data_IF_117126034347
#
_entry.id   IF_117126034347
#
_cell.length_a   1.000
_cell.length_b   1.000
_cell.length_c   1.000
_cell.angle_alpha   90.00
_cell.angle_beta   90.00
_cell.angle_gamma   90.00
#
_symmetry.space_group_name_H-M   'P 1'
#
loop_
_entity.id
_entity.type
_entity.pdbx_description
1 polymer ?
#
# COMPACT_ATOMS: atom_id res chain seq x y z
N UNK A 1 -11.20 -28.00 -7.98
CA UNK A 1 -12.29 -28.56 -7.75
C UNK A 1 -12.16 -29.76 -7.36
N UNK A 2 -13.57 -30.59 -6.92
CA UNK A 2 -14.01 -31.98 -6.31
C UNK A 2 -13.64 -32.63 -7.69
N UNK A 3 -13.32 -34.05 -7.36
CA UNK A 3 -12.67 -35.31 -8.12
C UNK A 3 -13.85 -36.04 -7.48
N UNK A 4 -14.38 -37.15 -8.83
CA UNK A 4 -15.15 -38.22 -8.92
C UNK A 4 -16.91 -37.41 -9.22
N UNK A 5 -17.97 -38.18 -9.02
CA UNK A 5 -19.27 -37.08 -9.40
C UNK A 5 -19.61 -37.30 -11.19
N UNK A 6 -19.87 -38.21 -11.66
CA UNK A 6 -20.37 -38.36 -12.92
C UNK A 6 -21.55 -39.40 -12.85
N UNK A 7 -21.36 -40.08 -11.95
CA UNK A 7 -22.84 -41.07 -11.79
C UNK A 7 -23.66 -40.19 -10.63
N UNK A 8 -25.57 -40.50 -11.20
CA UNK A 8 -26.13 -39.92 -10.03
C UNK A 8 -26.05 -41.09 -8.44
N UNK A 9 -26.34 -40.37 -7.55
CA UNK A 9 -26.30 -41.06 -6.60
C UNK A 9 -27.42 -41.72 -6.24
N UNK A 10 -28.82 -42.02 -6.92
CA UNK A 10 -29.76 -42.82 -7.21
C UNK A 10 -30.79 -42.57 -7.44
N UNK A 11 -31.34 -43.01 -7.95
CA UNK A 11 -32.78 -43.09 -8.75
C UNK A 11 -33.81 -41.68 -8.39
N UNK A 12 -34.00 -41.27 -9.69
CA UNK A 12 -35.04 -40.08 -9.54
C UNK A 12 -36.48 -39.95 -8.68
N UNK A 13 -36.95 -40.81 -8.33
CA UNK A 13 -38.48 -41.25 -7.49
C UNK A 13 -37.79 -42.95 -7.11
N UNK A 14 -38.97 -43.43 -6.08
CA UNK A 14 -38.60 -44.92 -5.73
C UNK A 14 -38.06 -45.20 -4.82
N UNK A 15 -37.08 -44.22 -4.29
CA UNK A 15 -36.45 -44.31 -3.04
C UNK A 15 -36.82 -43.70 -1.83
N UNK A 16 -37.22 -42.80 -1.52
CA UNK A 16 -37.90 -42.57 -0.69
C UNK A 16 -37.00 -40.65 -0.03
N UNK A 17 -35.48 -40.75 -0.74
CA UNK A 17 -34.39 -39.63 -0.22
C UNK A 17 -34.97 -38.23 -1.06
N UNK A 18 -34.68 -37.42 -0.82
CA UNK A 18 -34.68 -36.04 -1.33
C UNK A 18 -33.72 -36.73 -3.05
N UNK A 19 -33.86 -35.46 -3.37
CA UNK A 19 -33.40 -35.65 -5.31
C UNK A 19 -31.82 -35.50 -5.14
N UNK A 20 -31.11 -36.44 -5.31
CA UNK A 20 -30.03 -35.46 -5.73
C UNK A 20 -28.81 -35.83 -7.32
N UNK A 21 -28.63 -35.25 -8.04
CA UNK A 21 -28.10 -35.22 -8.91
C UNK A 21 -26.30 -35.44 -9.37
N UNK A 22 -25.73 -35.21 -8.02
CA UNK A 22 -24.22 -35.61 -8.03
C UNK A 22 -23.84 -35.57 -6.55
N UNK A 23 -23.18 -36.52 -6.09
CA UNK A 23 -22.27 -36.48 -4.50
C UNK A 23 -21.69 -35.36 -4.93
N UNK A 24 -21.13 -34.65 -5.74
CA UNK A 24 -20.24 -33.34 -6.09
C UNK A 24 -20.74 -31.81 -5.32
N UNK A 25 -22.06 -32.17 -5.03
CA UNK A 25 -23.26 -31.15 -4.96
C UNK A 25 -22.88 -30.62 -3.59
N UNK A 26 -22.83 -28.98 -3.59
CA UNK A 26 -22.06 -28.17 -2.42
C UNK A 26 -22.92 -27.94 -1.42
N UNK A 27 -24.26 -29.02 -1.32
CA UNK A 27 -25.18 -29.32 -0.53
C UNK A 27 -24.83 -30.31 0.90
N UNK A 28 -23.84 -31.31 0.02
CA UNK A 28 -23.78 -32.44 0.46
C UNK A 28 -22.05 -32.30 1.04
N UNK A 29 -21.48 -32.71 2.13
CA UNK A 29 -20.01 -33.08 2.92
C UNK A 29 -19.23 -33.50 1.95
N UNK A 30 -18.21 -33.06 1.77
CA UNK A 30 -17.03 -33.37 0.96
C UNK A 30 -17.21 -32.95 -1.03
N UNK A 31 -18.61 -32.40 -1.15
CA UNK A 31 -18.78 -31.85 -2.00
C UNK A 31 -18.24 -30.30 -2.51
N UNK A 32 -18.74 -29.82 -3.66
CA UNK A 32 -17.88 -28.35 -4.21
C UNK A 32 -18.28 -27.64 -3.44
N UNK A 33 -17.38 -26.29 -3.85
CA UNK A 33 -18.26 -25.06 -2.93
C UNK A 33 -18.78 -24.07 -4.03
N UNK A 34 -19.92 -24.10 -3.81
CA UNK A 34 -21.05 -23.04 -4.51
C UNK A 34 -20.22 -21.75 -5.28
N UNK A 35 -19.44 -20.97 -4.52
CA UNK A 35 -18.42 -19.83 -4.71
C UNK A 35 -17.18 -19.67 -4.35
N UNK A 36 -16.79 -21.20 -4.82
CA UNK A 36 -15.62 -21.27 -4.32
C UNK A 36 -14.44 -19.88 -4.67
N UNK A 37 -13.37 -19.73 -4.53
CA UNK A 37 -12.53 -18.70 -4.42
C UNK A 37 -12.00 -19.02 -6.06
N UNK A 38 -11.97 -17.90 -6.81
CA UNK A 38 -10.36 -17.98 -8.50
C UNK A 38 -9.13 -17.71 -8.05
N UNK A 39 -8.62 -18.26 -8.48
CA UNK A 39 -6.73 -17.72 -8.13
C UNK A 39 -6.97 -16.80 -9.13
N UNK A 40 -7.58 -16.61 -10.51
CA UNK A 40 -7.36 -15.00 -11.10
C UNK A 40 -8.84 -14.10 -10.90
N UNK A 41 -8.16 -13.82 -9.54
CA UNK A 41 -8.50 -12.28 -9.45
C UNK A 41 -7.95 -11.20 -9.43
N UNK A 42 -8.05 -10.17 -10.41
CA UNK A 42 -7.43 -8.95 -10.33
C UNK A 42 -8.23 -7.98 -9.32
N UNK A 43 -7.74 -7.78 -8.72
CA UNK A 43 -8.13 -6.50 -7.74
C UNK A 43 -7.52 -5.12 -8.28
N UNK A 44 -6.78 -4.60 -9.25
CA UNK A 44 -6.57 -3.49 -9.86
C UNK A 44 -7.50 -2.60 -10.65
N UNK A 45 -7.75 -1.34 -9.91
CA UNK A 45 -9.08 -0.61 -10.01
C UNK A 45 -8.33 1.00 -10.85
N UNK A 46 -8.39 1.01 -11.69
CA UNK A 46 -8.82 2.09 -12.84
C UNK A 46 -8.72 3.47 -11.87
N UNK A 47 -7.55 4.04 -11.88
CA UNK A 47 -7.70 5.63 -11.31
C UNK A 47 -7.29 6.99 -12.19
N UNK A 48 -7.54 7.65 -12.57
CA UNK A 48 -7.32 8.71 -13.86
C UNK A 48 -6.42 9.29 -13.03
N UNK A 49 -5.16 9.91 -13.85
CA UNK A 49 -3.86 10.63 -13.52
C UNK A 49 -4.45 11.66 -13.32
N UNK A 50 -5.26 12.58 -13.08
CA UNK A 50 -5.57 13.85 -12.73
C UNK A 50 -6.29 13.78 -11.43
N UNK A 51 -7.16 12.38 -10.84
CA UNK A 51 -7.68 12.32 -9.52
C UNK A 51 -6.39 11.70 -8.76
N UNK A 52 -5.20 10.83 -9.12
CA UNK A 52 -4.05 10.66 -8.91
C UNK A 52 -3.28 11.92 -8.25
N UNK A 53 -3.23 12.74 -9.23
CA UNK A 53 -2.13 14.23 -8.66
C UNK A 53 -3.20 14.80 -7.72
N UNK A 54 -4.53 15.61 -7.96
CA UNK A 54 -5.47 15.56 -6.83
C UNK A 54 -5.34 15.47 -5.90
N UNK A 55 -5.50 14.15 -5.19
CA UNK A 55 -5.95 13.26 -4.23
C UNK A 55 -3.91 13.70 -3.60
N UNK A 56 -2.81 13.64 -4.33
CA UNK A 56 -1.92 14.18 -3.50
C UNK A 56 -1.70 15.43 -2.98
N UNK A 57 -1.80 16.32 -4.09
CA UNK A 57 -1.92 17.34 -3.69
C UNK A 57 -3.14 18.18 -2.62
N UNK A 58 -4.28 17.30 -2.26
CA UNK A 58 -4.93 17.53 -1.19
C UNK A 58 -4.08 16.86 0.26
N UNK A 59 -3.81 15.57 0.14
CA UNK A 59 -2.75 15.01 1.23
C UNK A 59 -1.70 15.73 1.89
N UNK A 60 -1.27 16.74 0.81
CA UNK A 60 0.00 17.38 0.82
C UNK A 60 -0.62 18.49 2.00
N UNK A 61 -2.00 19.35 1.27
CA UNK A 61 -2.11 20.69 1.62
C UNK A 61 -2.80 20.24 2.84
N UNK A 62 -3.59 19.47 3.32
CA UNK A 62 -4.20 18.62 4.70
C UNK A 62 -2.59 18.81 5.68
N UNK A 63 -1.31 18.09 5.28
CA UNK A 63 -0.25 18.14 6.08
C UNK A 63 0.40 20.04 6.33
N UNK A 64 0.01 20.45 5.19
CA UNK A 64 0.64 21.89 5.34
C UNK A 64 -0.61 22.72 6.58
N UNK A 65 -1.72 22.14 6.18
CA UNK A 65 -2.66 23.03 7.53
C UNK A 65 -2.51 22.76 8.67
N UNK A 66 -2.15 21.86 9.17
CA UNK A 66 -1.50 20.88 10.74
C UNK A 66 -0.36 21.26 10.53
N UNK A 67 0.55 22.34 9.93
CA UNK A 67 1.79 22.71 10.35
C UNK A 67 2.76 21.10 10.84
N UNK A 68 2.21 19.66 9.72
CA UNK A 68 3.03 19.04 9.36
C UNK A 68 3.91 18.94 8.06
N UNK A 69 4.60 19.96 7.86
CA UNK A 69 5.14 19.92 6.43
C UNK A 69 6.94 20.43 6.87
N UNK A 70 7.66 19.72 7.03
CA UNK A 70 9.17 20.66 7.11
C UNK A 70 9.62 20.32 5.73
N UNK A 71 9.91 21.98 5.33
CA UNK A 71 11.33 21.88 4.29
C UNK A 71 12.66 22.26 4.60
N UNK A 72 13.17 21.47 4.10
CA UNK A 72 14.92 21.21 4.47
C UNK A 72 15.81 21.49 3.18
N UNK A 73 16.73 22.23 3.53
CA UNK A 73 17.99 22.97 2.05
C UNK A 73 18.40 21.21 1.47
N UNK A 74 18.82 19.97 2.60
CA UNK A 74 19.39 19.26 1.80
C UNK A 74 19.01 18.01 3.05
N UNK A 75 19.23 16.57 2.92
CA UNK A 75 18.99 15.27 3.44
C UNK A 75 19.70 14.55 3.40
N UNK A 76 21.06 14.54 3.99
CA UNK A 76 22.05 13.68 4.01
C UNK A 76 22.77 13.63 5.40
N UNK A 77 23.26 11.99 5.08
CA UNK A 77 23.66 11.85 6.16
C UNK A 77 24.72 10.66 5.73
N UNK A 78 25.81 11.64 6.04
CA UNK A 78 27.28 10.97 5.22
C UNK A 78 27.96 9.70 5.70
N UNK A 79 27.28 9.68 7.19
CA UNK A 79 28.15 8.19 8.09
C UNK A 79 27.25 7.03 7.26
N UNK A 80 26.35 7.14 7.28
CA UNK A 80 25.45 5.79 6.63
C UNK A 80 25.42 4.83 7.69
N UNK A 81 25.12 5.68 8.89
CA UNK A 81 24.47 5.13 10.11
C UNK A 81 23.46 5.68 10.60
N UNK A 82 22.50 4.65 10.74
CA UNK A 82 20.95 4.35 11.18
C UNK A 82 20.76 5.22 12.53
N UNK A 83 21.88 5.51 13.06
CA UNK A 83 21.91 5.85 14.84
C UNK A 83 22.02 7.61 14.46
N UNK A 84 22.37 8.12 13.33
CA UNK A 84 22.39 9.77 12.82
C UNK A 84 20.98 9.84 12.35
N UNK A 85 20.62 8.70 11.45
CA UNK A 85 19.14 9.25 10.72
C UNK A 85 18.23 9.06 11.94
N UNK A 86 18.41 8.16 12.95
CA UNK A 86 17.52 7.99 14.04
C UNK A 86 17.30 9.93 14.75
N UNK A 87 18.76 10.03 14.77
CA UNK A 87 18.94 11.78 15.95
C UNK A 87 18.08 12.25 15.49
N UNK A 88 18.33 12.44 13.50
CA UNK A 88 17.97 13.62 12.97
C UNK A 88 15.97 13.11 13.59
N UNK A 89 15.67 12.09 13.07
CA UNK A 89 13.69 11.90 12.54
C UNK A 89 13.45 12.39 14.47
N UNK A 90 14.21 12.32 15.33
CA UNK A 90 13.41 12.14 16.65
C UNK A 90 13.36 13.78 16.61
N UNK A 91 14.67 14.74 16.51
CA UNK A 91 14.49 16.11 16.77
C UNK A 91 13.64 17.16 15.80
N UNK A 92 12.99 16.22 15.37
CA UNK A 92 11.25 16.64 14.39
C UNK A 92 10.30 16.40 15.55
N UNK A 93 10.37 15.83 16.61
CA UNK A 93 9.43 15.48 17.41
C UNK A 93 8.33 14.94 16.94
N UNK A 94 8.56 14.46 15.92
CA UNK A 94 7.27 13.82 15.34
C UNK A 94 7.04 11.84 15.43
N UNK A 95 5.85 11.45 15.59
CA UNK A 95 5.60 10.26 15.50
C UNK A 95 6.32 9.51 14.76
N UNK A 96 5.47 9.85 13.40
CA UNK A 96 6.13 9.35 11.90
C UNK A 96 6.78 9.95 10.99
N UNK A 97 7.92 9.93 10.04
CA UNK A 97 7.96 10.68 9.15
C UNK A 97 8.56 10.20 7.77
N UNK A 98 7.63 11.00 6.87
CA UNK A 98 8.19 10.25 5.62
C UNK A 98 9.21 11.52 4.94
N UNK A 99 9.77 10.56 4.40
CA UNK A 99 11.28 11.96 4.05
C UNK A 99 11.08 11.83 2.43
N UNK A 100 10.88 12.78 1.83
CA UNK A 100 10.83 12.72 0.01
C UNK A 100 12.66 13.53 0.34
N UNK A 101 13.13 13.20 -0.92
CA UNK A 101 14.48 13.22 -1.57
C UNK A 101 14.41 13.42 -3.55
N UNK A 102 15.25 14.40 -3.46
CA UNK A 102 15.44 14.60 -5.23
C UNK A 102 15.89 13.04 -5.99
N UNK A 103 17.31 12.86 -4.87
CA UNK A 103 17.39 11.82 -5.67
C UNK A 103 18.78 10.76 -4.61
N UNK A 104 18.49 9.44 -4.53
CA UNK A 104 18.76 9.10 -3.05
C UNK A 104 20.30 8.69 -3.15
N UNK A 105 20.72 8.71 -1.84
CA UNK A 105 22.16 8.50 -2.17
C UNK A 105 22.33 6.97 -1.17
N UNK A 106 23.42 6.31 -1.42
CA UNK A 106 23.30 4.79 -1.32
C UNK A 106 23.47 5.13 0.36
N UNK A 107 24.09 5.93 0.87
CA UNK A 107 24.25 6.03 2.11
C UNK A 107 23.13 6.19 3.46
N UNK A 108 22.43 7.53 2.57
CA UNK A 108 21.26 8.26 3.32
C UNK A 108 19.99 6.90 2.78
N UNK A 109 19.97 6.25 1.83
CA UNK A 109 19.07 5.25 1.93
C UNK A 109 19.50 4.28 2.91
N UNK A 110 20.79 3.53 3.43
CA UNK A 110 21.29 2.85 4.63
C UNK A 110 20.96 3.04 5.76
N UNK A 111 21.10 4.14 5.95
CA UNK A 111 21.00 4.97 6.96
C UNK A 111 19.26 4.74 7.28
N UNK A 112 18.34 5.59 6.47
CA UNK A 112 17.06 5.28 7.01
C UNK A 112 16.24 3.82 6.58
N UNK A 113 16.54 3.30 5.91
CA UNK A 113 15.92 1.21 5.74
C UNK A 113 15.51 0.66 6.68
N UNK A 114 16.40 0.49 8.01
CA UNK A 114 16.01 0.19 9.09
C UNK A 114 14.97 0.43 10.19
N UNK A 115 14.91 1.82 9.93
CA UNK A 115 13.92 2.83 10.82
C UNK A 115 12.96 2.66 10.60
N UNK A 116 11.71 2.59 11.60
CA UNK A 116 10.33 1.69 11.22
C UNK A 116 9.15 3.00 11.50
N UNK A 117 9.72 4.45 11.90
CA UNK A 117 9.25 5.39 11.72
C UNK A 117 9.26 6.25 10.97
N UNK A 118 10.35 6.31 9.94
CA UNK A 118 10.79 6.53 9.06
C UNK A 118 10.62 6.35 7.71
N UNK A 119 10.66 6.66 6.62
CA UNK A 119 10.27 5.90 5.33
C UNK A 119 10.98 7.07 3.82
N UNK A 120 12.30 6.66 3.36
CA UNK A 120 12.89 7.60 2.45
C UNK A 120 12.21 7.17 1.08
N UNK A 121 11.78 8.03 0.37
CA UNK A 121 11.32 8.16 -0.78
C UNK A 121 11.71 8.93 -1.85
N UNK A 122 12.11 8.90 -3.01
CA UNK A 122 12.21 9.82 -4.04
C UNK A 122 11.00 10.24 -4.42
N UNK A 123 11.27 11.93 -5.33
CA UNK A 123 9.95 12.45 -5.88
C UNK A 123 9.00 11.49 -6.48
N UNK A 124 9.93 10.43 -7.49
CA UNK A 124 9.16 9.58 -8.10
C UNK A 124 8.12 8.45 -7.79
N UNK A 125 8.36 8.30 -6.33
CA UNK A 125 7.63 7.18 -5.28
C UNK A 125 6.42 7.94 -4.72
N UNK A 126 6.83 9.21 -4.38
CA UNK A 126 5.92 10.13 -3.94
C UNK A 126 3.79 9.95 -4.69
N UNK A 127 3.78 9.32 -3.41
CA UNK A 127 1.66 9.15 -3.92
C UNK A 127 0.90 9.55 -2.58
N UNK A 128 -0.04 9.59 -3.02
CA UNK A 128 -1.23 10.18 -1.87
C UNK A 128 -1.26 9.52 -0.85
N UNK A 129 -0.97 7.93 -1.19
CA UNK A 129 -1.17 6.70 0.05
C UNK A 129 -0.15 7.48 0.99
N UNK A 130 1.08 7.03 0.80
CA UNK A 130 2.43 7.75 1.80
C UNK A 130 2.35 9.13 2.34
N UNK A 131 1.74 9.92 1.42
CA UNK A 131 1.92 11.32 2.22
C UNK A 131 0.44 11.52 3.49
N UNK A 132 -1.10 10.65 3.01
CA UNK A 132 -1.92 10.54 4.21
C UNK A 132 -1.25 9.36 5.11
N UNK A 133 -0.26 8.60 4.79
CA UNK A 133 -0.29 7.55 5.42
C UNK A 133 0.81 7.79 7.24
N UNK A 134 2.16 8.91 6.79
CA UNK A 134 2.70 9.51 7.56
C UNK A 134 2.16 10.37 8.42
N UNK A 135 2.65 10.82 9.53
CA UNK A 135 1.95 12.05 10.53
C UNK A 135 2.67 13.25 9.83
N UNK A 136 3.46 13.37 9.48
CA UNK A 136 4.54 14.23 9.04
C UNK A 136 5.00 13.49 7.82
N UNK A 137 5.59 15.44 6.63
CA UNK A 137 6.67 14.80 5.69
C UNK A 137 7.51 15.76 5.72
N UNK A 138 9.09 15.45 5.74
CA UNK A 138 10.05 16.31 4.93
C UNK A 138 10.34 16.32 3.81
N UNK A 139 10.33 17.28 3.49
CA UNK A 139 10.70 17.76 1.63
C UNK A 139 11.89 18.11 1.68
N UNK A 140 12.82 17.81 0.71
CA UNK A 140 13.59 19.17 0.26
C UNK A 140 13.09 20.09 -0.82
N UNK A 141 13.79 21.32 -0.29
CA UNK A 141 13.50 22.32 -1.09
C UNK A 141 13.41 22.21 -2.28
N UNK A 142 14.18 21.91 -3.00
CA UNK A 142 14.13 21.69 -4.54
C UNK A 142 13.49 20.65 -4.90
N UNK A 143 12.55 19.92 -4.05
CA UNK A 143 11.35 19.14 -4.27
C UNK A 143 10.16 19.88 -3.89
N UNK A 144 9.88 20.35 -2.98
CA UNK A 144 8.98 21.73 -2.68
C UNK A 144 8.27 22.09 -4.05
N UNK A 145 9.97 22.50 -4.36
CA UNK A 145 9.80 24.11 -5.33
C UNK A 145 9.01 23.08 -7.27
N UNK A 146 9.68 22.01 -7.29
CA UNK A 146 8.99 21.43 -8.31
C UNK A 146 7.45 20.71 -7.97
N UNK A 147 6.87 20.62 -7.04
CA UNK A 147 5.70 20.31 -6.79
C UNK A 147 4.42 21.48 -6.77
N UNK A 148 5.25 22.91 -6.24
CA UNK A 148 4.62 24.11 -6.17
C UNK A 148 4.35 24.61 -8.17
N UNK A 149 5.68 24.17 -8.88
CA UNK A 149 5.80 24.86 -10.42
C UNK A 149 4.90 23.92 -10.69
N UNK A 150 4.59 22.89 -10.55
CA UNK A 150 4.01 22.02 -11.49
C UNK A 150 2.30 21.73 -11.47
N UNK A 151 1.78 22.86 -10.15
CA UNK A 151 0.45 23.18 -10.23
C UNK A 151 -0.35 23.81 -10.97
#
# INVERSE_FOLDING_TARGET
>A
QVSGGGKKPWAQKGGGRARAGSLRSPIFVGGGVAFGPSTNKNYEQKVNKKQKKLALYHAIAEKVANDRVFVVDSIVIESGKTKDAAAFVNSLGQRDVLIVKEMIDDKTFLAFRNLQNSYLVETNELNAYLAAAYHSIVIEKAVWDKLTQEG
#
